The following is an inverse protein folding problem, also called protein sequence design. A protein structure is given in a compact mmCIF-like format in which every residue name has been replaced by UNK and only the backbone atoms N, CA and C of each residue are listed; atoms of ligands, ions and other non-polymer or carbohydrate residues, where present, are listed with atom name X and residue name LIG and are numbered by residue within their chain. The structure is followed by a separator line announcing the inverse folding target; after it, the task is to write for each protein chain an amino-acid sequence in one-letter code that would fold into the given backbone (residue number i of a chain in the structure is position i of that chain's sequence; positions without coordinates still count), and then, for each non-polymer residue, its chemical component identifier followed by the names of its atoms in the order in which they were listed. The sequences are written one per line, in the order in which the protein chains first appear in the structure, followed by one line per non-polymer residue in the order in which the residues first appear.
data_IF_099319287423
#
_entry.id   IF_099319287423
#
_cell.length_a   1.000
_cell.length_b   1.000
_cell.length_c   1.000
_cell.angle_alpha   90.00
_cell.angle_beta   90.00
_cell.angle_gamma   90.00
#
_symmetry.space_group_name_H-M   'P 1'
#
loop_
_entity.id
_entity.type
_entity.pdbx_description
1 polymer ?
#
# COMPACT_ATOMS: atom_id res chain seq x y z
N UNK A 1 -18.39 -0.72 -24.97
CA UNK A 1 -17.98 0.21 -23.99
C UNK A 1 -17.42 -0.94 -22.85
N UNK A 2 -15.99 -1.45 -22.66
CA UNK A 2 -15.47 -1.97 -21.39
C UNK A 2 -15.75 -1.98 -19.90
N UNK A 3 -16.73 -2.28 -19.50
CA UNK A 3 -17.06 -2.18 -18.45
C UNK A 3 -16.14 -2.34 -17.61
N UNK A 4 -15.95 -0.82 -16.86
CA UNK A 4 -14.80 -1.11 -15.30
C UNK A 4 -15.02 -1.98 -14.60
N UNK A 5 -16.05 -2.65 -13.76
CA UNK A 5 -16.70 -3.20 -13.29
C UNK A 5 -16.20 -4.95 -13.09
N UNK A 6 -16.37 -5.00 -15.03
CA UNK A 6 -15.44 -6.37 -15.47
C UNK A 6 -14.45 -6.94 -15.94
N UNK A 7 -13.43 -5.23 -16.35
CA UNK A 7 -12.12 -5.58 -16.15
C UNK A 7 -11.60 -5.74 -14.48
N UNK A 8 -12.37 -4.71 -13.81
CA UNK A 8 -11.94 -4.89 -11.80
C UNK A 8 -12.14 -6.21 -11.57
N UNK A 9 -12.97 -7.16 -12.20
CA UNK A 9 -13.87 -8.31 -11.37
C UNK A 9 -12.49 -9.78 -11.84
N UNK A 10 -12.24 -9.18 -13.97
CA UNK A 10 -11.15 -10.14 -14.49
C UNK A 10 -9.71 -10.18 -13.74
N UNK A 11 -9.19 -8.49 -13.32
CA UNK A 11 -8.02 -8.63 -12.46
C UNK A 11 -8.23 -8.94 -10.94
N UNK A 12 -9.31 -9.32 -10.74
CA UNK A 12 -9.35 -9.19 -9.25
C UNK A 12 -9.12 -7.68 -8.21
N UNK A 13 -9.44 -6.96 -9.27
CA UNK A 13 -9.28 -5.53 -8.13
C UNK A 13 -10.30 -5.62 -7.58
N UNK A 14 -10.89 -4.82 -6.28
CA UNK A 14 -11.53 -4.57 -5.11
C UNK A 14 -12.29 -3.43 -5.93
N UNK A 15 -13.51 -3.67 -6.27
CA UNK A 15 -14.27 -2.55 -5.90
C UNK A 15 -14.70 -1.46 -5.15
N UNK A 16 -13.82 -0.25 -4.49
CA UNK A 16 -13.98 0.19 -3.26
C UNK A 16 -15.41 1.46 -3.57
N UNK A 17 -15.75 1.67 -2.40
CA UNK A 17 -17.07 2.69 -2.06
C UNK A 17 -16.21 4.18 -2.67
N UNK A 18 -17.04 5.02 -2.85
CA UNK A 18 -16.49 5.79 -2.92
C UNK A 18 -16.40 7.02 -1.69
N UNK A 19 -16.55 6.51 -0.58
CA UNK A 19 -16.44 6.84 0.59
C UNK A 19 -15.03 6.63 1.57
N UNK A 20 -14.43 5.04 1.02
CA UNK A 20 -13.42 4.42 1.08
C UNK A 20 -12.49 4.92 0.32
N UNK A 21 -12.35 5.59 -0.99
CA UNK A 21 -11.57 5.78 -1.94
C UNK A 21 -11.27 7.39 -1.40
N UNK A 22 -12.44 8.22 -1.12
CA UNK A 22 -12.26 9.70 -0.84
C UNK A 22 -11.54 9.32 0.83
N UNK A 23 -11.45 8.61 1.56
CA UNK A 23 -10.34 8.61 2.73
C UNK A 23 -9.31 8.34 2.09
N UNK A 24 -8.83 7.29 1.57
CA UNK A 24 -7.33 7.14 0.76
C UNK A 24 -6.66 8.27 0.41
N UNK A 25 -7.25 8.71 -0.47
CA UNK A 25 -7.19 10.41 -1.39
C UNK A 25 -6.77 11.44 0.11
N UNK A 26 -7.58 11.22 1.04
CA UNK A 26 -7.63 12.55 2.19
C UNK A 26 -5.93 12.47 2.79
N UNK A 27 -6.12 10.67 3.50
CA UNK A 27 -4.78 10.02 4.03
C UNK A 27 -3.19 9.84 3.19
N UNK A 28 -3.36 9.95 2.04
CA UNK A 28 -2.25 9.37 1.18
C UNK A 28 -1.18 10.34 1.72
N UNK A 29 -1.12 11.97 1.26
CA UNK A 29 -0.31 12.57 2.11
C UNK A 29 0.80 12.24 3.57
N UNK A 30 -0.12 11.63 4.12
CA UNK A 30 -0.13 11.26 5.35
C UNK A 30 0.55 10.41 5.55
N UNK A 31 0.39 9.07 4.52
CA UNK A 31 1.33 8.00 4.78
C UNK A 31 2.05 8.26 3.90
N UNK A 32 2.46 9.14 3.12
CA UNK A 32 3.74 9.31 1.92
C UNK A 32 4.94 9.80 3.08
N UNK A 33 4.58 10.72 3.43
CA UNK A 33 5.32 11.16 4.86
C UNK A 33 5.54 10.21 5.79
N UNK A 34 4.77 9.70 6.24
CA UNK A 34 5.48 8.61 7.10
C UNK A 34 6.25 7.80 6.43
N UNK A 35 6.25 6.94 5.48
CA UNK A 35 7.36 6.33 4.59
C UNK A 35 8.10 6.78 4.70
N UNK A 36 8.20 8.49 4.55
CA UNK A 36 9.64 9.18 4.23
C UNK A 36 10.49 9.49 5.34
N UNK A 37 9.83 9.26 6.30
CA UNK A 37 10.08 9.88 8.04
C UNK A 37 10.41 8.73 8.42
N UNK A 38 9.96 7.47 7.89
CA UNK A 38 10.36 6.29 9.05
C UNK A 38 11.62 6.43 9.12
N UNK A 39 11.74 6.67 10.47
CA UNK A 39 13.26 6.73 11.32
C UNK A 39 13.41 5.21 12.16
N UNK A 40 13.06 4.65 12.82
CA UNK A 40 12.62 3.06 12.79
C UNK A 40 11.15 2.99 14.15
N UNK A 41 10.91 1.53 13.90
CA UNK A 41 9.87 1.33 15.10
C UNK A 41 10.26 1.82 16.20
N UNK A 42 9.45 2.48 17.45
CA UNK A 42 9.68 2.56 18.41
C UNK A 42 10.02 1.37 19.35
N UNK A 43 11.01 0.98 20.05
CA UNK A 43 11.44 -0.61 19.95
C UNK A 43 12.80 -1.02 21.19
N UNK A 44 12.09 -1.50 22.17
CA UNK A 44 12.78 -1.53 23.49
C UNK A 44 13.74 -2.83 23.70
N UNK A 45 14.85 -2.94 23.46
CA UNK A 45 15.18 -4.09 23.28
C UNK A 45 15.89 -4.66 24.40
N UNK A 46 16.13 -5.89 24.87
CA UNK A 46 16.68 -6.17 26.38
C UNK A 46 17.28 -7.58 26.04
N UNK A 47 18.59 -7.01 25.76
CA UNK A 47 19.91 -8.03 25.45
C UNK A 47 19.78 -9.52 26.60
N UNK A 48 19.22 -9.17 27.75
CA UNK A 48 19.49 -10.40 28.74
C UNK A 48 18.46 -11.55 28.14
N UNK A 49 17.19 -10.86 28.53
CA UNK A 49 16.15 -11.60 28.26
C UNK A 49 15.71 -11.77 26.64
N UNK A 50 16.41 -11.76 26.06
CA UNK A 50 16.26 -11.18 24.40
C UNK A 50 15.30 -11.42 23.82
N UNK A 51 14.43 -10.16 24.61
CA UNK A 51 13.01 -9.41 23.97
C UNK A 51 13.25 -8.46 23.11
N UNK A 52 12.64 -7.82 22.20
CA UNK A 52 12.11 -6.81 21.67
C UNK A 52 10.59 -6.38 21.84
N UNK A 53 10.46 -5.50 22.51
CA UNK A 53 9.08 -4.50 22.74
C UNK A 53 8.58 -3.55 21.87
N UNK A 54 7.61 -3.77 20.85
CA UNK A 54 7.55 -3.08 20.20
C UNK A 54 6.32 -2.03 20.97
N UNK A 55 6.59 -0.67 20.53
CA UNK A 55 5.71 -0.08 21.19
C UNK A 55 4.95 0.76 20.16
N UNK A 56 3.60 0.62 20.35
CA UNK A 56 2.60 1.36 18.92
C UNK A 56 2.72 2.64 19.45
N UNK A 57 2.80 3.65 18.38
CA UNK A 57 3.14 4.96 19.01
C UNK A 57 1.16 5.52 18.78
N UNK A 58 0.36 4.78 18.71
CA UNK A 58 -1.27 5.64 18.69
C UNK A 58 -1.19 5.64 19.74
N UNK A 59 -1.40 7.25 20.44
CA UNK A 59 -1.36 7.62 21.78
C UNK A 59 -2.98 7.10 22.57
N UNK A 60 -3.24 6.48 22.62
CA UNK A 60 -4.30 5.90 22.63
C UNK A 60 -4.87 4.31 23.47
N UNK A 61 -3.52 3.50 23.09
CA UNK A 61 -3.80 2.44 23.87
C UNK A 61 -2.02 1.70 23.86
N UNK A 62 -1.70 2.12 25.61
CA UNK A 62 -0.69 0.85 25.92
C UNK A 62 -0.72 -0.62 25.56
N UNK A 63 -0.60 -0.66 24.15
CA UNK A 63 -0.61 -1.89 23.74
C UNK A 63 0.84 -2.04 23.07
N UNK A 64 1.90 -2.68 24.48
CA UNK A 64 2.93 -2.79 23.70
C UNK A 64 3.01 -4.38 23.74
N UNK A 65 3.50 -4.88 22.56
CA UNK A 65 3.85 -6.37 22.15
C UNK A 65 5.45 -6.44 22.41
N UNK A 66 5.46 -7.37 24.13
CA UNK A 66 6.66 -8.12 24.21
C UNK A 66 6.84 -9.15 23.00
N UNK A 67 7.52 -9.22 22.31
CA UNK A 67 8.40 -10.46 21.56
C UNK A 67 9.74 -11.02 21.90
N UNK A 68 9.11 -12.41 22.54
CA UNK A 68 10.34 -12.92 22.78
C UNK A 68 11.03 -13.74 21.77
N UNK A 69 12.07 -13.34 21.74
CA UNK A 69 13.28 -14.19 20.26
C UNK A 69 13.92 -15.12 20.60
N UNK A 70 13.63 -16.72 19.86
CA UNK A 70 14.27 -17.84 19.32
C UNK A 70 14.39 -17.65 18.15
N UNK A 71 15.92 -18.34 17.52
CA UNK A 71 16.18 -18.05 16.16
C UNK A 71 15.27 -18.77 15.14
N UNK A 72 14.28 -19.53 15.75
CA UNK A 72 12.69 -20.31 14.82
C UNK A 72 12.44 -19.15 14.47
N UNK A 73 12.25 -17.70 14.94
CA UNK A 73 10.98 -16.31 14.56
C UNK A 73 12.09 -15.95 13.47
N UNK A 74 13.68 -15.59 12.56
CA UNK A 74 14.32 -15.09 12.02
C UNK A 74 13.27 -16.15 10.51
N UNK A 75 13.16 -17.28 10.41
CA UNK A 75 12.63 -18.06 9.59
C UNK A 75 10.67 -17.35 9.26
N UNK A 76 10.37 -17.34 10.57
CA UNK A 76 9.05 -16.71 10.45
C UNK A 76 9.18 -14.85 9.88
N UNK A 77 9.62 -14.21 10.24
CA UNK A 77 10.02 -13.19 9.82
C UNK A 77 10.12 -12.96 8.20
N UNK A 78 11.24 -14.16 7.90
CA UNK A 78 11.84 -13.72 6.77
C UNK A 78 10.12 -13.99 5.86
N UNK A 79 9.56 -15.46 5.94
CA UNK A 79 8.23 -15.65 5.63
C UNK A 79 7.10 -14.52 5.28
N UNK A 80 6.80 -13.74 6.43
CA UNK A 80 6.02 -12.67 6.48
C UNK A 80 6.53 -11.54 5.72
N UNK A 81 7.63 -11.11 5.89
CA UNK A 81 8.20 -10.38 4.63
C UNK A 81 8.41 -10.25 3.25
N UNK A 82 8.96 -12.08 2.85
CA UNK A 82 8.36 -12.69 1.48
C UNK A 82 7.20 -12.52 1.13
N UNK A 83 6.31 -12.86 2.18
CA UNK A 83 4.65 -12.81 1.97
C UNK A 83 4.19 -10.94 1.85
N UNK A 84 4.35 -10.29 2.53
CA UNK A 84 3.80 -8.94 2.39
C UNK A 84 4.56 -8.12 0.82
N UNK A 85 6.36 -8.90 0.61
CA UNK A 85 6.77 -8.43 -0.62
C UNK A 85 5.89 -8.92 -1.78
N UNK A 86 5.44 -10.16 -1.99
CA UNK A 86 4.57 -10.81 -2.95
C UNK A 86 3.00 -10.17 -3.13
N UNK A 87 2.79 -9.35 -1.50
CA UNK A 87 1.36 -8.37 -1.88
C UNK A 87 1.57 -7.33 -2.37
N UNK A 88 2.62 -6.80 -2.11
CA UNK A 88 3.23 -5.56 -2.92
C UNK A 88 3.24 -5.64 -4.19
N UNK A 89 3.74 -6.95 -4.79
CA UNK A 89 3.94 -6.81 -6.45
C UNK A 89 2.85 -7.28 -6.70
N UNK A 90 2.07 -8.27 -6.12
CA UNK A 90 0.63 -8.17 -6.91
C UNK A 90 0.00 -7.04 -6.82
N UNK A 91 -0.08 -6.09 -6.00
CA UNK A 91 -0.73 -4.87 -6.26
C UNK A 91 -0.42 -3.65 -7.23
N UNK A 92 0.74 -3.98 -7.14
CA UNK A 92 1.90 -3.37 -8.48
C UNK A 92 1.35 -3.93 -9.72
N UNK A 93 1.36 -4.86 -10.07
CA UNK A 93 1.75 -5.34 -11.67
C UNK A 93 -0.08 -5.71 -11.60
N UNK A 94 -1.04 -6.27 -10.52
CA UNK A 94 -2.16 -7.14 -11.25
C UNK A 94 -3.30 -5.64 -10.97
N UNK A 95 -2.78 -4.58 -10.08
CA UNK A 95 -4.07 -3.86 -9.95
C UNK A 95 -3.63 -2.56 -10.69
N UNK A 96 -2.21 -1.82 -10.04
CA UNK A 96 -2.21 -0.34 -10.08
C UNK A 96 -1.83 -0.41 -11.95
N UNK A 97 -0.71 -1.10 -12.56
CA UNK A 97 -0.89 -1.23 -13.35
C UNK A 97 -1.58 -1.22 -14.84
N UNK A 98 -2.60 -2.07 -14.17
CA UNK A 98 -4.38 -1.90 -14.96
C UNK A 98 -4.57 -1.10 -15.03
N UNK A 99 -5.09 0.01 -13.87
CA UNK A 99 -5.87 0.77 -13.29
C UNK A 99 -4.80 2.29 -14.50
N UNK A 100 -3.84 1.87 -14.16
CA UNK A 100 -2.70 3.03 -14.99
C UNK A 100 -3.12 2.64 -16.72
N UNK A 101 -2.80 2.04 -16.86
CA UNK A 101 -3.64 1.96 -18.18
C UNK A 101 -5.04 2.09 -18.82
N UNK A 102 -5.37 1.71 -18.03
CA UNK A 102 -7.34 2.11 -18.36
C UNK A 102 -7.51 3.76 -18.09
N UNK A 103 -6.32 4.32 -17.60
CA UNK A 103 -6.41 5.91 -17.07
C UNK A 103 -5.71 6.68 -18.59
N UNK A 104 -4.87 5.87 -19.05
CA UNK A 104 -4.22 5.92 -20.59
C UNK A 104 -5.03 6.15 -21.70
N UNK A 105 -5.76 4.46 -21.81
CA UNK A 105 -6.48 4.99 -22.18
C UNK A 105 -8.21 5.35 -22.89
N UNK A 106 -8.17 5.93 -21.72
CA UNK A 106 -9.28 6.91 -21.47
C UNK A 106 -9.03 8.13 -21.76
N UNK A 107 -8.65 8.50 -21.31
CA UNK A 107 -7.32 9.98 -21.50
C UNK A 107 -7.06 10.24 -23.10
N UNK A 108 -6.15 8.97 -23.91
CA UNK A 108 -6.24 9.22 -24.98
C UNK A 108 -7.58 9.18 -26.02
N UNK A 109 -8.51 8.47 -25.19
CA UNK A 109 -10.10 8.44 -26.41
C UNK A 109 -10.60 10.18 -25.83
N UNK A 110 -10.61 10.67 -25.00
CA UNK A 110 -10.87 11.69 -24.52
C UNK A 110 -10.08 12.59 -25.43
N UNK A 111 -9.02 12.55 -26.12
CA UNK A 111 -8.22 13.15 -27.04
C UNK A 111 -8.45 13.58 -28.50
N UNK A 112 -8.98 11.93 -28.81
CA UNK A 112 -9.58 11.62 -29.81
C UNK A 112 -11.01 12.02 -30.33
N UNK A 113 -11.87 12.53 -29.48
CA UNK A 113 -13.23 13.34 -29.40
C UNK A 113 -12.59 14.70 -30.11
N UNK A 114 -12.98 14.66 -31.44
CA UNK A 114 -13.06 15.53 -32.15
C UNK A 114 -14.58 16.50 -31.52
N UNK A 115 -14.44 18.49 -31.94
CA UNK A 115 -15.03 18.90 -31.20
C UNK A 115 -16.17 18.73 -32.74
N UNK A 116 -16.95 18.54 -32.54
CA UNK A 116 -18.18 17.82 -33.92
C UNK A 116 -19.45 18.66 -33.28
N UNK A 117 -20.09 19.59 -33.07
CA UNK A 117 -21.57 19.84 -32.50
C UNK A 117 -21.29 19.61 -30.90
N UNK A 118 -21.39 20.67 -30.38
CA UNK A 118 -21.43 21.19 -28.85
C UNK A 118 -22.52 20.27 -28.10
N UNK A 119 -23.50 19.57 -28.69
CA UNK A 119 -24.43 18.74 -27.74
C UNK A 119 -24.31 17.67 -27.14
N UNK A 120 -24.15 16.44 -28.12
CA UNK A 120 -23.82 15.37 -27.74
C UNK A 120 -22.08 14.73 -27.40
N UNK A 121 -21.77 15.56 -27.61
CA UNK A 121 -19.95 15.52 -27.42
C UNK A 121 -20.68 15.79 -25.63
N UNK A 122 -20.98 16.51 -25.25
CA UNK A 122 -20.92 16.96 -23.89
C UNK A 122 -20.93 15.86 -22.58
N UNK A 123 -22.44 14.83 -22.93
CA UNK A 123 -22.14 13.79 -22.20
C UNK A 123 -21.47 12.58 -22.36
N UNK A 124 -20.77 12.50 -23.54
CA UNK A 124 -19.66 11.33 -23.76
C UNK A 124 -18.40 11.89 -22.89
N UNK A 125 -17.99 13.19 -23.10
CA UNK A 125 -16.80 13.77 -22.61
C UNK A 125 -17.28 14.05 -20.61
N UNK A 126 -18.13 14.06 -20.49
CA UNK A 126 -18.43 13.90 -18.86
C UNK A 126 -18.53 12.84 -18.58
N UNK A 127 -18.86 11.25 -19.37
CA UNK A 127 -18.90 10.09 -18.72
C UNK A 127 -17.49 9.91 -18.81
N UNK A 128 -16.42 9.84 -19.69
CA UNK A 128 -15.12 9.61 -19.82
C UNK A 128 -14.42 10.24 -18.84
N UNK A 129 -14.63 11.72 -18.61
CA UNK A 129 -13.64 12.29 -17.51
C UNK A 129 -14.06 11.62 -16.14
N UNK A 130 -15.69 11.56 -15.58
CA UNK A 130 -16.27 10.98 -14.44
C UNK A 130 -15.34 9.40 -14.29
N UNK A 131 -15.04 8.64 -14.72
CA UNK A 131 -14.39 7.45 -14.95
C UNK A 131 -12.82 7.48 -14.80
N UNK A 132 -12.62 8.70 -15.44
CA UNK A 132 -10.90 9.03 -15.35
C UNK A 132 -11.00 9.19 -14.26
N UNK A 133 -11.62 10.44 -13.20
CA UNK A 133 -11.32 10.85 -11.85
C UNK A 133 -11.90 9.39 -10.77
N UNK A 134 -12.61 8.34 -11.47
CA UNK A 134 -13.04 7.25 -10.68
C UNK A 134 -11.29 6.28 -10.51
N UNK A 135 -11.22 5.99 -11.68
CA UNK A 135 -9.62 5.62 -11.93
C UNK A 135 -8.81 5.58 -11.32
N UNK A 136 -8.51 7.43 -10.85
CA UNK A 136 -7.43 8.18 -10.37
C UNK A 136 -7.66 7.87 -8.97
N UNK A 137 -9.04 7.96 -8.56
CA UNK A 137 -9.11 7.74 -6.83
C UNK A 137 -8.79 6.01 -6.67
N UNK A 138 -9.01 5.29 -7.33
CA UNK A 138 -8.61 3.55 -7.26
C UNK A 138 -7.21 3.29 -7.12
N UNK A 139 -6.64 4.32 -8.34
CA UNK A 139 -4.96 4.34 -7.96
C UNK A 139 -4.44 4.49 -7.12
N UNK A 140 -5.20 5.92 -6.47
CA UNK A 140 -4.43 6.27 -5.29
C UNK A 140 -4.54 5.42 -3.88
N UNK A 141 -5.46 4.83 -3.80
CA UNK A 141 -6.30 3.29 -2.82
C UNK A 141 -5.35 2.86 -3.14
N UNK A 142 -4.84 1.84 -4.23
CA UNK A 142 -4.28 0.99 -4.72
C UNK A 142 -2.33 1.92 -3.77
N UNK A 143 -2.19 2.76 -4.38
CA UNK A 143 -0.88 3.55 -4.06
C UNK A 143 -0.44 3.07 -2.58
N UNK A 144 -1.82 4.05 -1.70
CA UNK A 144 -1.34 3.87 -0.23
C UNK A 144 -1.24 2.92 0.20
N UNK A 145 -2.11 1.08 -0.30
CA UNK A 145 -1.90 -0.10 0.18
C UNK A 145 -0.52 -0.60 0.37
N UNK A 146 -0.38 0.09 -0.99
CA UNK A 146 1.45 -0.34 -0.87
C UNK A 146 2.19 0.00 -0.15
N UNK A 147 2.02 1.48 -0.05
CA UNK A 147 3.00 2.62 0.64
C UNK A 147 2.59 1.52 2.29
N UNK A 148 1.69 1.40 2.72
CA UNK A 148 1.36 0.57 4.07
C UNK A 148 2.32 -0.46 4.16
N UNK A 149 2.32 -1.51 3.70
CA UNK A 149 3.08 -2.66 3.10
C UNK A 149 4.37 -2.43 3.23
N UNK A 150 4.91 -1.37 2.57
CA UNK A 150 6.45 -0.73 2.11
C UNK A 150 6.90 -0.28 3.96
N UNK A 151 5.82 0.20 4.54
CA UNK A 151 6.44 0.39 5.91
C UNK A 151 6.46 -0.81 6.52
N UNK A 152 5.30 -1.66 6.70
CA UNK A 152 5.53 -3.21 8.15
C UNK A 152 6.85 -3.58 7.23
N UNK A 153 7.09 -3.58 5.76
CA UNK A 153 8.55 -4.63 5.55
C UNK A 153 9.87 -3.49 6.04
N UNK A 154 9.69 -2.19 5.90
CA UNK A 154 10.83 -1.49 6.56
C UNK A 154 10.65 -2.04 8.05
N UNK A 155 9.79 -1.90 8.91
CA UNK A 155 9.91 -2.29 10.43
C UNK A 155 10.18 -3.92 10.62
N UNK A 156 9.68 -4.84 9.43
CA UNK A 156 10.61 -6.30 9.92
C UNK A 156 11.71 -6.35 9.88
N UNK A 157 12.51 -5.56 8.65
CA UNK A 157 13.85 -5.51 8.06
C UNK A 157 14.74 -4.85 9.13
N UNK A 158 14.31 -3.60 10.34
CA UNK A 158 14.51 -3.07 11.29
C UNK A 158 14.90 -4.21 12.24
N UNK A 159 13.75 -5.30 12.68
CA UNK A 159 13.28 -6.21 13.73
C UNK A 159 14.50 -7.21 13.37
N UNK A 160 14.57 -7.56 12.31
CA UNK A 160 15.87 -8.71 11.56
C UNK A 160 17.17 -8.32 12.02
N UNK A 161 17.61 -7.48 11.61
CA UNK A 161 18.69 -6.32 11.72
C UNK A 161 19.10 -6.49 13.22
N UNK A 162 18.51 -5.94 13.99
CA UNK A 162 18.20 -5.95 15.78
C UNK A 162 18.66 -7.42 15.95
N UNK A 163 17.84 -8.00 15.61
CA UNK A 163 17.99 -10.17 16.14
C UNK A 163 19.28 -10.42 15.69
N UNK A 164 19.77 -9.82 14.33
CA UNK A 164 20.90 -10.70 14.16
C UNK A 164 22.25 -9.93 14.72
N UNK A 165 21.95 -8.49 15.37
CA UNK A 165 23.11 -8.25 16.09
C UNK A 165 23.00 -8.53 17.46
N UNK A 166 22.02 -9.03 17.71
CA UNK A 166 21.74 -9.80 19.22
C UNK A 166 22.41 -11.37 19.14
N UNK A 167 22.23 -11.76 18.10
CA UNK A 167 22.83 -13.31 17.93
C UNK A 167 24.39 -13.22 17.92
N UNK A 168 24.86 -12.45 16.82
CA UNK A 168 26.26 -11.96 16.75
C UNK A 168 27.07 -11.53 18.27
N UNK A 169 26.30 -10.48 19.08
CA UNK A 169 26.92 -9.84 20.22
C UNK A 169 26.99 -11.06 21.79
N UNK A 170 25.74 -12.02 21.22
CA UNK A 170 26.15 -13.39 22.19
C UNK A 170 27.49 -14.41 22.28
N UNK A 171 27.57 -14.10 20.98
CA UNK A 171 28.65 -15.09 20.64
C UNK A 171 30.30 -14.69 21.10
N UNK A 172 30.41 -13.44 21.13
CA UNK A 172 31.54 -12.62 21.49
C UNK A 172 32.11 -12.93 23.56
#
# INVERSE_FOLDING_TARGET
MNNIELTFEEFNIPLLSEDELTSYQKEFPNILWKRNNHLKPNVLINEYSKTITIHDEDDTNINSVDLFFHPENHNELSLLMNDLLAQINKLRSQSLDVIENLINERTRRLGQIRFIDGISIGEEVKSIVGEIRYLEKCAIAIRYQIVEKEIKVQDLEYISAELLSMEMASIL
#
